data_IF_791374293545
#
_entry.id   IF_791374293545
#
_cell.length_a   1.000
_cell.length_b   1.000
_cell.length_c   1.000
_cell.angle_alpha   90.00
_cell.angle_beta   90.00
_cell.angle_gamma   90.00
#
_symmetry.space_group_name_H-M   'P 1'
#
loop_
_entity.id
_entity.type
_entity.pdbx_description
1 polymer ?
#
# COMPACT_ATOMS: atom_id res chain seq x y z
N UNK A 1 17.65 -2.70 1.84
CA UNK A 1 16.18 -2.37 1.75
C UNK A 1 16.03 -2.33 0.76
N UNK A 2 14.62 -3.57 0.59
CA UNK A 2 13.76 -3.39 -0.75
C UNK A 2 13.11 -2.45 -1.17
N UNK A 3 13.45 -2.80 -2.27
CA UNK A 3 12.87 -1.81 -3.64
C UNK A 3 11.00 -1.76 -4.03
N UNK A 4 10.77 -0.82 -4.70
CA UNK A 4 9.43 -1.09 -5.09
C UNK A 4 8.87 -2.08 -5.92
N UNK A 5 9.72 -3.15 -6.96
CA UNK A 5 9.39 -4.12 -7.17
C UNK A 5 9.79 -5.09 -6.36
N UNK A 6 10.36 -5.52 -5.49
CA UNK A 6 10.14 -6.38 -4.74
C UNK A 6 9.00 -6.65 -3.89
N UNK A 7 8.66 -5.26 -3.77
CA UNK A 7 7.34 -5.49 -2.62
C UNK A 7 5.90 -5.24 -3.90
N UNK A 8 5.84 -5.20 -5.09
CA UNK A 8 5.15 -5.50 -6.11
C UNK A 8 5.50 -7.44 -6.53
N UNK A 9 6.61 -7.53 -6.51
CA UNK A 9 6.40 -9.06 -6.75
C UNK A 9 5.87 -9.72 -5.44
N UNK A 10 6.03 -9.38 -4.24
CA UNK A 10 5.98 -10.29 -3.02
C UNK A 10 3.89 -10.02 -3.22
N UNK A 11 3.62 -9.07 -3.66
CA UNK A 11 2.39 -8.91 -4.00
C UNK A 11 1.89 -9.45 -4.50
N UNK A 12 2.20 -9.95 -5.73
CA UNK A 12 1.15 -10.38 -7.21
C UNK A 12 2.15 -12.13 -6.68
N UNK A 13 3.51 -12.75 -6.36
CA UNK A 13 4.15 -13.49 -6.72
C UNK A 13 3.66 -14.57 -5.31
N UNK A 14 3.86 -14.07 -4.44
CA UNK A 14 3.99 -14.71 -2.81
C UNK A 14 2.38 -14.35 -1.99
N UNK A 15 1.45 -13.50 -2.05
CA UNK A 15 0.45 -13.04 -1.69
C UNK A 15 -1.08 -13.10 -2.71
N UNK A 16 -0.02 -12.71 -3.81
CA UNK A 16 -1.62 -12.80 -4.93
C UNK A 16 -3.14 -12.24 -4.69
N UNK A 17 -3.89 -12.68 -3.85
CA UNK A 17 -5.37 -12.39 -3.82
C UNK A 17 -5.38 -10.98 -2.51
N UNK A 18 -6.03 -9.88 -2.83
CA UNK A 18 -6.37 -8.73 -2.63
C UNK A 18 -7.45 -8.38 -2.22
N UNK A 19 -8.09 -7.53 -1.05
CA UNK A 19 -9.14 -7.17 -0.76
C UNK A 19 -9.03 -5.36 -1.45
N UNK A 20 -9.97 -5.82 -2.76
CA UNK A 20 -10.19 -4.28 -3.41
C UNK A 20 -11.25 -3.76 -3.17
N UNK A 21 -11.34 -2.40 -2.70
CA UNK A 21 -12.24 -1.13 -2.18
C UNK A 21 -12.66 -0.58 -2.99
N UNK A 22 -13.89 -0.24 -3.46
CA UNK A 22 -14.51 0.96 -4.04
C UNK A 22 -15.54 1.54 -3.54
N UNK A 23 -16.06 2.69 -4.05
CA UNK A 23 -17.44 3.29 -3.77
C UNK A 23 -18.67 2.56 -4.35
N UNK A 24 -19.58 2.23 -3.55
CA UNK A 24 -20.94 1.65 -4.42
C UNK A 24 -21.70 2.57 -4.76
N UNK A 25 -23.06 2.59 -5.44
CA UNK A 25 -23.75 3.98 -6.14
C UNK A 25 -24.69 4.01 -4.48
N UNK A 26 -24.58 3.75 -3.43
CA UNK A 26 -25.30 3.70 -2.59
C UNK A 26 -24.16 5.21 -1.44
N UNK A 27 -23.35 5.05 -2.60
CA UNK A 27 -21.85 5.98 -1.25
C UNK A 27 -21.22 5.53 -0.23
N UNK A 28 -21.30 4.07 -0.45
CA UNK A 28 -21.08 3.33 0.61
C UNK A 28 -19.45 1.96 -0.03
N UNK A 29 -18.38 2.17 0.84
CA UNK A 29 -17.35 1.67 0.38
C UNK A 29 -18.08 -0.24 0.19
N UNK A 30 -17.66 -0.83 -1.23
CA UNK A 30 -17.56 -2.14 -1.19
C UNK A 30 -16.53 -3.11 -1.55
N UNK A 31 -16.06 -4.11 -1.10
CA UNK A 31 -15.17 -4.98 -0.96
C UNK A 31 -15.15 -6.19 -1.90
N UNK A 32 -14.14 -6.84 -2.58
CA UNK A 32 -14.01 -7.95 -3.07
C UNK A 32 -12.83 -8.68 -3.27
N UNK A 33 -12.18 -9.80 -3.12
CA UNK A 33 -11.05 -10.09 -3.40
C UNK A 33 -10.94 -9.90 -4.72
N UNK A 34 -9.51 -9.70 -4.81
CA UNK A 34 -9.71 -9.77 -6.76
C UNK A 34 -7.75 -9.97 -6.24
N UNK A 35 -7.49 -11.04 -7.47
CA UNK A 35 -5.97 -11.31 -7.85
C UNK A 35 -5.47 -10.61 -8.85
N UNK A 36 -3.93 -9.88 -7.81
CA UNK A 36 -3.22 -9.45 -8.68
C UNK A 36 -2.35 -10.18 -9.19
N UNK A 37 -2.33 -10.05 -10.89
CA UNK A 37 -1.99 -10.90 -11.98
C UNK A 37 -0.61 -11.03 -12.31
N UNK A 38 -0.26 -9.80 -12.46
CA UNK A 38 0.96 -9.25 -13.20
C UNK A 38 1.41 -7.94 -12.72
N UNK A 39 2.94 -7.04 -12.84
CA UNK A 39 3.37 -6.26 -12.36
C UNK A 39 4.78 -6.10 -13.38
N UNK A 40 5.00 -4.75 -13.07
CA UNK A 40 6.07 -3.96 -14.13
C UNK A 40 6.32 -2.86 -13.75
N UNK A 41 7.43 -1.97 -14.44
CA UNK A 41 7.73 -0.87 -14.35
C UNK A 41 6.84 0.49 -14.03
N UNK A 42 5.62 -0.28 -15.46
CA UNK A 42 4.27 0.70 -15.23
C UNK A 42 3.10 0.60 -13.85
N UNK A 43 3.31 -0.21 -13.67
CA UNK A 43 2.27 -0.95 -11.85
C UNK A 43 1.68 -2.20 -11.55
N UNK A 44 0.72 -2.27 -11.58
CA UNK A 44 -0.26 -3.65 -10.88
C UNK A 44 -1.28 -3.44 -11.94
N UNK A 45 -1.12 -4.85 -12.39
CA UNK A 45 -2.27 -5.26 -13.63
C UNK A 45 -3.26 -6.61 -12.52
N UNK A 46 -4.40 -6.60 -12.33
CA UNK A 46 -5.63 -7.25 -12.58
C UNK A 46 -6.65 -6.93 -13.60
N UNK A 47 -7.78 -8.12 -13.33
CA UNK A 47 -8.49 -8.14 -14.60
C UNK A 47 -10.13 -8.26 -13.67
N UNK A 48 -11.14 -8.18 -14.58
CA UNK A 48 -12.33 -8.49 -14.53
C UNK A 48 -13.51 -8.34 -15.50
N UNK A 49 -14.28 -9.15 -15.88
CA UNK A 49 -15.29 -9.14 -16.86
C UNK A 49 -16.54 -7.49 -16.36
N UNK A 50 -16.61 -7.21 -18.18
CA UNK A 50 -17.48 -6.28 -18.24
C UNK A 50 -18.73 -5.96 -17.57
N UNK A 51 -19.49 -7.47 -17.64
CA UNK A 51 -20.51 -7.53 -16.79
C UNK A 51 -20.87 -7.10 -15.37
N UNK A 52 -19.61 -7.25 -14.83
CA UNK A 52 -20.04 -6.60 -12.87
C UNK A 52 -19.98 -5.50 -12.94
N UNK A 53 -20.59 -4.87 -11.46
CA UNK A 53 -20.67 -3.92 -11.15
C UNK A 53 -19.59 -3.29 -10.81
N UNK A 54 -18.18 -4.26 -10.33
CA UNK A 54 -17.36 -3.90 -10.15
C UNK A 54 -16.20 -2.84 -11.38
N UNK A 55 -16.95 -3.81 -12.27
CA UNK A 55 -16.21 -2.87 -13.61
C UNK A 55 -16.83 -1.73 -14.18
N UNK A 56 -17.93 -0.98 -13.80
CA UNK A 56 -18.74 0.12 -13.88
C UNK A 56 -18.00 0.68 -13.07
N UNK A 57 -17.87 0.72 -11.77
CA UNK A 57 -17.43 1.53 -10.51
C UNK A 57 -15.92 1.91 -10.98
N UNK A 58 -15.11 0.69 -11.45
CA UNK A 58 -13.96 0.60 -11.99
C UNK A 58 -14.10 2.10 -12.80
N UNK A 59 -14.42 1.81 -13.74
CA UNK A 59 -14.21 2.79 -15.08
C UNK A 59 -14.74 4.24 -14.64
N UNK A 60 -16.16 4.15 -13.86
CA UNK A 60 -16.05 5.62 -13.34
C UNK A 60 -15.65 6.24 -12.56
N UNK A 61 -14.96 5.89 -11.38
CA UNK A 61 -13.95 6.22 -10.13
C UNK A 61 -12.32 6.50 -10.88
N UNK A 62 -12.03 6.07 -11.51
CA UNK A 62 -10.47 5.65 -11.87
C UNK A 62 -9.68 5.39 -10.92
N UNK A 63 -10.02 5.40 -9.65
CA UNK A 63 -9.49 4.83 -8.36
C UNK A 63 -9.99 3.84 -7.67
N UNK A 64 -9.02 3.21 -7.11
CA UNK A 64 -9.08 2.03 -5.93
C UNK A 64 -8.20 1.99 -4.64
N UNK A 65 -8.93 1.30 -3.80
CA UNK A 65 -7.72 0.95 -2.59
C UNK A 65 -7.84 -0.73 -2.43
N UNK A 66 -6.58 -0.70 -1.90
CA UNK A 66 -6.59 -2.44 -1.90
C UNK A 66 -5.21 -2.67 -0.98
N UNK A 67 -5.59 -4.01 -0.35
CA UNK A 67 -4.66 -4.26 0.75
C UNK A 67 -4.59 -6.12 0.81
N UNK A 68 -3.48 -5.94 1.13
CA UNK A 68 -3.07 -7.85 1.37
C UNK A 68 -2.82 -8.02 2.22
N UNK A 69 -2.65 -9.82 3.14
CA UNK A 69 -1.89 -9.61 4.46
C UNK A 69 -1.72 -11.49 3.85
N UNK A 70 -0.26 -11.84 4.29
CA UNK A 70 0.27 -12.71 4.58
C UNK A 70 1.26 -13.09 5.50
N UNK A 71 0.86 -13.91 6.38
CA UNK A 71 1.90 -14.30 7.66
C UNK A 71 2.29 -12.79 8.59
N UNK A 72 2.56 -12.68 8.61
CA UNK A 72 2.79 -11.07 9.55
C UNK A 72 3.16 -9.74 8.63
N UNK A 73 2.72 -10.04 7.30
CA UNK A 73 2.93 -9.06 6.36
C UNK A 73 1.37 -8.34 6.08
N UNK A 74 1.56 -6.84 6.07
CA UNK A 74 0.70 -6.11 5.24
C UNK A 74 1.08 -5.54 3.97
N UNK A 75 0.53 -5.08 2.85
CA UNK A 75 0.86 -4.38 2.01
C UNK A 75 -0.68 -3.68 1.93
N UNK A 76 -0.95 -2.32 1.93
CA UNK A 76 -1.61 -1.48 1.33
C UNK A 76 -1.60 -0.63 0.20
N UNK A 77 -2.28 -0.09 -0.90
CA UNK A 77 -1.92 0.41 -2.28
C UNK A 77 -3.30 1.41 -2.12
N UNK A 78 -3.15 2.51 -2.68
CA UNK A 78 -4.79 3.57 -3.13
C UNK A 78 -4.25 4.37 -4.65
N UNK A 79 -4.77 4.34 -5.20
CA UNK A 79 -4.09 5.35 -6.64
C UNK A 79 -5.42 5.01 -7.89
N UNK A 80 -4.68 5.72 -8.97
CA UNK A 80 -5.23 6.04 -9.71
C UNK A 80 -5.37 4.41 -10.95
N UNK A 81 -6.54 3.77 -11.47
CA UNK A 81 -6.18 2.95 -12.46
C UNK A 81 -6.59 3.59 -13.77
N UNK A 82 -6.73 2.62 -14.84
CA UNK A 82 -7.16 3.03 -16.08
C UNK A 82 -7.44 1.36 -16.80
N UNK A 83 -8.22 1.19 -17.51
CA UNK A 83 -7.99 0.24 -18.59
C UNK A 83 -7.22 -0.11 -19.41
N UNK A 84 -6.38 -1.18 -20.07
CA UNK A 84 -5.61 -1.31 -20.92
C UNK A 84 -6.12 -1.80 -22.14
N UNK A 85 -7.86 -2.45 -21.90
CA UNK A 85 -8.94 -3.43 -22.55
C UNK A 85 -8.21 -4.53 -22.39
N UNK A 86 -7.62 -5.02 -23.60
CA UNK A 86 -7.35 -6.29 -23.70
C UNK A 86 -5.23 -6.59 -23.97
N UNK A 87 -5.16 -5.55 -23.61
CA UNK A 87 -3.65 -5.74 -23.84
C UNK A 87 -3.25 -6.38 -22.24
N UNK A 88 -1.51 -6.95 -22.48
CA UNK A 88 -1.75 -8.02 -21.65
C UNK A 88 -2.23 -9.11 -20.95
N UNK A 89 -3.53 -9.35 -21.82
CA UNK A 89 -4.27 -10.14 -21.45
C UNK A 89 -3.80 -11.95 -21.83
N UNK A 90 -2.72 -12.25 -22.52
CA UNK A 90 -2.60 -13.28 -23.06
C UNK A 90 -1.14 -13.64 -21.99
N UNK A 91 -0.36 -12.81 -21.90
CA UNK A 91 0.60 -12.48 -20.71
C UNK A 91 -0.07 -13.08 -19.24
N UNK A 92 -1.15 -12.43 -18.77
CA UNK A 92 -1.73 -12.33 -17.51
C UNK A 92 -1.96 -14.34 -17.73
N UNK A 93 -2.61 -14.72 -19.05
CA UNK A 93 -3.16 -16.25 -18.66
C UNK A 93 -1.90 -17.19 -18.70
N UNK A 94 -0.62 -17.00 -19.57
CA UNK A 94 0.77 -17.36 -19.53
C UNK A 94 1.32 -17.62 -17.93
N UNK A 95 1.00 -16.50 -17.24
CA UNK A 95 2.01 -16.76 -16.00
C UNK A 95 1.34 -17.02 -15.18
N UNK A 96 -0.65 -16.89 -15.35
CA UNK A 96 -1.58 -17.46 -14.32
C UNK A 96 -2.49 -18.76 -14.92
N UNK A 97 -1.86 -20.02 -14.61
CA UNK A 97 -2.73 -20.97 -15.70
C UNK A 97 -4.19 -21.53 -15.11
N UNK A 98 -3.64 -21.00 -14.10
CA UNK A 98 -5.27 -21.64 -13.59
C UNK A 98 -6.23 -20.47 -13.88
N UNK A 99 -6.60 -19.74 -14.43
CA UNK A 99 -6.73 -18.77 -15.39
C UNK A 99 -7.58 -19.76 -16.19
N UNK A 100 -7.13 -19.95 -16.93
CA UNK A 100 -7.46 -21.20 -18.15
C UNK A 100 -8.66 -21.86 -18.10
N UNK A 101 -8.59 -22.48 -16.49
CA UNK A 101 -9.86 -23.28 -16.02
C UNK A 101 -11.09 -22.56 -16.10
N UNK A 102 -10.48 -21.48 -15.31
CA UNK A 102 -11.75 -20.06 -15.24
C UNK A 102 -12.75 -19.51 -16.56
N UNK A 103 -11.95 -19.37 -17.81
CA UNK A 103 -11.79 -18.86 -18.69
C UNK A 103 -11.80 -19.79 -19.91
N UNK A 104 -12.15 -20.40 -20.10
CA UNK A 104 -11.47 -21.49 -21.10
C UNK A 104 -12.27 -20.53 -22.60
N UNK A 105 -11.54 -20.79 -23.64
CA UNK A 105 -11.30 -20.12 -24.77
C UNK A 105 -11.53 -19.05 -25.15
N UNK A 106 -13.32 -19.06 -25.47
CA UNK A 106 -13.67 -17.51 -26.17
C UNK A 106 -14.41 -16.66 -24.86
N UNK A 107 -14.68 -17.29 -23.79
CA UNK A 107 -14.89 -16.54 -22.36
C UNK A 107 -14.20 -15.95 -21.78
N UNK A 108 -12.96 -15.54 -22.22
CA UNK A 108 -11.70 -14.78 -22.36
C UNK A 108 -12.16 -12.99 -23.00
N UNK A 109 -13.16 -13.15 -23.90
CA UNK A 109 -13.60 -12.20 -24.54
C UNK A 109 -14.12 -10.96 -23.50
N UNK A 110 -15.07 -11.03 -22.66
CA UNK A 110 -15.51 -11.23 -21.37
C UNK A 110 -14.58 -9.80 -20.62
N UNK A 111 -13.40 -10.29 -20.29
CA UNK A 111 -12.60 -9.50 -19.47
C UNK A 111 -11.63 -8.36 -20.22
N UNK A 112 -11.75 -7.48 -19.59
CA UNK A 112 -10.55 -6.37 -19.41
C UNK A 112 -9.88 -6.38 -18.38
N UNK A 113 -7.73 -6.12 -18.95
CA UNK A 113 -7.44 -5.72 -17.48
C UNK A 113 -7.53 -4.43 -17.27
N UNK A 114 -6.83 -3.95 -15.98
CA UNK A 114 -6.83 -2.38 -15.83
C UNK A 114 -5.41 -2.69 -15.05
N UNK A 115 -4.71 -2.04 -14.93
CA UNK A 115 -3.73 -0.68 -14.55
C UNK A 115 -3.27 -0.11 -13.24
N UNK A 116 -3.16 -0.14 -12.26
CA UNK A 116 -2.93 0.80 -11.03
C UNK A 116 -2.02 1.51 -11.42
N UNK A 117 -1.41 2.46 -11.82
CA UNK A 117 0.11 3.03 -12.61
C UNK A 117 0.18 4.25 -11.92
N UNK A 118 -0.44 4.63 -10.99
CA UNK A 118 -0.46 5.88 -9.96
C UNK A 118 -0.57 5.94 -8.92
N UNK A 119 -0.19 5.18 -7.71
CA UNK A 119 -0.36 4.90 -6.06
C UNK A 119 0.44 5.14 -5.14
N UNK A 120 0.15 5.22 -3.94
CA UNK A 120 0.87 5.36 -2.78
C UNK A 120 0.31 4.26 -1.69
N UNK A 121 1.15 3.89 -0.80
CA UNK A 121 0.95 2.75 0.07
C UNK A 121 1.94 2.32 1.06
N UNK A 122 1.76 1.64 1.79
CA UNK A 122 2.91 1.03 2.68
C UNK A 122 2.62 -0.54 2.58
N UNK A 123 4.42 -0.91 2.42
CA UNK A 123 4.69 -2.49 3.94
C UNK A 123 4.64 -2.02 4.61
N UNK A 124 4.06 -3.06 5.15
CA UNK A 124 3.94 -2.93 7.26
C UNK A 124 4.17 -4.63 7.85
N UNK A 125 5.48 -4.63 7.94
CA UNK A 125 6.14 -6.24 8.48
C UNK A 125 6.13 -6.23 10.02
N UNK A 126 5.43 -7.15 10.58
CA UNK A 126 5.35 -7.40 12.33
C UNK A 126 5.76 -8.83 12.58
N UNK A 127 6.47 -9.35 11.66
CA UNK A 127 7.68 -10.62 11.96
C UNK A 127 8.25 -10.44 12.95
N UNK A 128 9.12 -9.61 13.38
CA UNK A 128 9.94 -9.55 14.65
C UNK A 128 9.01 -8.00 15.51
N UNK A 129 8.27 -8.59 16.59
CA UNK A 129 7.16 -7.24 17.09
C UNK A 129 8.26 -6.24 18.04
N UNK A 130 9.40 -6.70 18.54
CA UNK A 130 10.71 -5.73 18.89
C UNK A 130 11.17 -5.05 18.04
N UNK A 131 11.03 -5.01 16.38
CA UNK A 131 11.72 -4.33 15.41
C UNK A 131 10.53 -4.51 13.95
N UNK A 132 9.45 -3.76 14.36
CA UNK A 132 8.86 -4.03 12.91
C UNK A 132 9.30 -3.07 11.74
N UNK A 133 8.94 -3.56 11.08
CA UNK A 133 9.43 -2.69 9.81
C UNK A 133 8.26 -2.22 9.15
N UNK A 134 8.37 -0.78 8.23
CA UNK A 134 7.49 0.01 7.52
C UNK A 134 8.20 0.61 6.81
N UNK A 135 7.43 0.91 5.53
CA UNK A 135 8.19 1.70 4.50
C UNK A 135 6.96 2.00 3.66
N UNK A 136 7.25 2.86 2.43
CA UNK A 136 6.67 3.66 1.65
C UNK A 136 6.36 2.78 0.35
N UNK A 137 5.51 2.33 -0.46
CA UNK A 137 5.30 2.06 -1.87
C UNK A 137 4.49 3.17 -2.66
N UNK A 138 5.70 3.16 -3.93
CA UNK A 138 5.13 4.76 -4.67
C UNK A 138 5.17 3.53 -5.74
N UNK A 139 4.32 4.01 -6.74
CA UNK A 139 3.81 4.19 -8.11
C UNK A 139 3.19 4.96 -9.17
N UNK A 140 4.21 5.24 -9.98
CA UNK A 140 4.44 6.05 -10.73
C UNK A 140 4.46 7.78 -9.66
N UNK A 141 3.83 8.73 -10.27
CA UNK A 141 3.90 10.03 -9.49
C UNK A 141 2.84 10.60 -8.84
N UNK A 142 2.55 9.68 -7.84
CA UNK A 142 1.31 9.98 -6.56
C UNK A 142 1.14 11.71 -6.00
N UNK A 143 0.25 11.93 -5.74
CA UNK A 143 0.78 13.60 -4.76
C UNK A 143 0.57 12.50 -3.79
N UNK A 144 1.50 12.70 -2.94
CA UNK A 144 2.13 12.38 -1.97
C UNK A 144 1.10 12.48 -0.30
N UNK A 145 0.63 11.77 0.52
CA UNK A 145 0.08 12.24 1.95
C UNK A 145 0.74 11.63 2.64
N UNK A 146 2.09 11.36 2.98
CA UNK A 146 2.61 10.76 3.79
C UNK A 146 2.89 11.37 5.15
N UNK A 147 2.27 10.98 6.25
CA UNK A 147 2.39 11.85 7.37
C UNK A 147 3.18 10.97 8.37
N UNK A 148 4.21 11.69 8.92
CA UNK A 148 5.13 11.41 9.94
C UNK A 148 5.48 12.28 10.62
N UNK A 149 5.89 11.86 11.68
CA UNK A 149 6.21 12.79 13.46
C UNK A 149 8.03 13.53 13.14
N UNK A 150 7.75 14.32 13.36
CA UNK A 150 9.14 15.65 12.98
C UNK A 150 9.03 15.84 14.56
N UNK A 151 10.42 16.48 15.10
CA UNK A 151 11.03 17.01 15.77
C UNK A 151 11.54 18.13 16.27
N UNK A 152 10.95 19.17 16.47
CA UNK A 152 11.15 20.71 16.10
C UNK A 152 12.53 20.82 16.98
N UNK A 153 13.49 22.12 16.68
CA UNK A 153 14.15 22.79 17.02
C UNK A 153 14.43 22.93 18.67
N UNK A 154 13.24 23.05 19.18
CA UNK A 154 13.16 23.39 21.04
C UNK A 154 13.59 22.24 21.76
N UNK A 155 13.56 21.24 20.66
CA UNK A 155 13.80 19.50 21.69
C UNK A 155 15.34 19.70 22.83
N UNK A 156 14.72 19.88 23.87
CA UNK A 156 15.65 19.38 25.04
C UNK A 156 16.73 18.43 25.11
N UNK A 157 16.03 17.62 24.77
CA UNK A 157 16.58 16.29 24.93
C UNK A 157 16.79 15.55 26.03
N UNK A 158 15.42 15.71 26.44
CA UNK A 158 15.20 14.93 28.22
C UNK A 158 15.05 13.68 28.07
N UNK A 159 15.18 12.99 26.95
CA UNK A 159 14.64 11.63 26.41
C UNK A 159 13.37 10.81 26.43
N UNK A 160 12.65 11.53 27.07
CA UNK A 160 10.98 10.80 27.89
C UNK A 160 10.49 10.23 26.42
N UNK A 161 10.11 10.64 25.43
CA UNK A 161 10.10 10.12 24.59
C UNK A 161 10.42 8.94 23.89
N UNK A 162 11.67 8.84 24.11
CA UNK A 162 12.33 7.22 23.88
C UNK A 162 12.15 6.42 25.47
N UNK A 163 11.96 6.88 26.55
CA UNK A 163 11.10 5.81 27.42
C UNK A 163 9.87 5.22 27.20
N UNK A 164 9.02 6.38 26.55
CA UNK A 164 7.81 5.44 26.21
C UNK A 164 7.66 4.60 25.09
N UNK A 165 8.26 4.82 24.10
CA UNK A 165 8.33 4.38 22.54
C UNK A 165 8.51 3.10 22.73
N UNK A 166 7.33 2.12 22.64
CA UNK A 166 7.39 0.87 22.42
C UNK A 166 8.28 -0.17 21.81
N UNK A 167 8.49 0.84 20.10
CA UNK A 167 9.91 0.22 19.01
C UNK A 167 11.43 0.90 19.42
N UNK A 168 11.40 1.70 20.84
CA UNK A 168 12.52 2.16 20.97
C UNK A 168 13.43 3.44 19.49
N UNK A 169 12.53 3.54 18.72
CA UNK A 169 12.46 3.84 17.65
C UNK A 169 13.23 5.17 17.27
N UNK A 170 14.01 5.94 18.35
CA UNK A 170 14.31 7.24 18.69
C UNK A 170 15.59 7.18 18.54
N UNK A 171 16.34 8.26 18.38
CA UNK A 171 17.83 8.19 18.60
C UNK A 171 17.96 9.36 19.33
N UNK A 172 18.52 9.31 20.52
CA UNK A 172 18.78 10.05 21.34
C UNK A 172 20.01 10.58 21.33
N UNK A 173 20.92 10.23 20.49
CA UNK A 173 22.44 10.88 20.71
C UNK A 173 22.28 11.92 20.04
N UNK A 174 21.48 12.40 19.42
CA UNK A 174 20.97 13.46 18.22
C UNK A 174 20.57 14.39 19.04
N UNK A 175 20.47 16.20 18.83
CA UNK A 175 19.59 17.29 19.51
C UNK A 175 19.10 18.35 18.33
N UNK A 176 18.39 18.03 18.04
CA UNK A 176 17.08 17.00 18.26
C UNK A 176 17.14 16.16 18.27
N UNK A 177 16.65 15.19 18.80
CA UNK A 177 16.22 13.94 18.82
C UNK A 177 15.74 13.34 17.43
N UNK A 178 15.95 12.41 16.87
CA UNK A 178 15.30 11.80 15.57
C UNK A 178 14.59 10.65 16.03
N UNK A 179 13.42 10.36 15.49
CA UNK A 179 12.72 9.58 15.01
C UNK A 179 12.69 8.82 13.75
N UNK A 180 13.43 7.20 13.71
CA UNK A 180 13.47 6.07 12.97
C UNK A 180 12.28 5.92 12.27
N UNK A 181 11.46 6.59 11.22
CA UNK A 181 10.64 6.13 10.61
C UNK A 181 9.77 4.53 10.14
N UNK A 182 11.22 4.13 9.75
CA UNK A 182 11.41 2.58 9.15
C UNK A 182 10.58 2.00 10.69
N UNK A 183 10.53 1.84 11.77
CA UNK A 183 10.25 1.56 12.61
C UNK A 183 8.96 2.23 13.52
N UNK A 184 8.49 3.08 13.38
CA UNK A 184 7.78 4.22 13.85
C UNK A 184 6.05 3.18 13.72
N UNK A 185 5.42 2.94 14.85
CA UNK A 185 4.65 2.47 14.92
C UNK A 185 3.33 3.35 14.70
N UNK A 186 3.40 4.52 14.37
CA UNK A 186 3.02 6.17 14.56
C UNK A 186 1.80 6.26 15.65
N UNK A 187 2.03 5.84 16.82
CA UNK A 187 1.20 5.80 17.94
C UNK A 187 0.82 6.68 19.23
N UNK A 188 2.05 8.37 18.61
CA UNK A 188 1.62 9.32 19.00
C UNK A 188 2.21 9.26 20.57
N UNK A 189 2.90 8.37 20.95
CA UNK A 189 3.14 8.57 22.57
C UNK A 189 4.23 9.43 23.11
N UNK A 190 4.82 9.46 21.62
CA UNK A 190 6.46 10.66 22.25
C UNK A 190 6.06 11.93 22.01
N UNK A 191 5.17 12.07 21.16
CA UNK A 191 4.06 13.48 21.03
C UNK A 191 3.51 13.79 22.66
N UNK A 192 2.35 13.43 22.98
CA UNK A 192 1.87 13.09 24.24
C UNK A 192 3.06 13.21 25.21
N UNK A 193 4.30 12.98 25.63
CA UNK A 193 5.07 13.11 26.82
C UNK A 193 5.77 14.18 26.42
N UNK A 194 5.58 15.04 25.18
CA UNK A 194 6.83 15.94 25.18
C UNK A 194 6.33 17.10 26.36
N UNK A 195 7.63 17.47 27.17
CA UNK A 195 7.18 18.52 27.76
C UNK A 195 7.02 19.82 27.49
N UNK A 196 8.16 19.89 26.04
CA UNK A 196 8.21 21.11 25.21
C UNK A 196 6.88 21.16 24.09
N UNK A 197 6.77 19.70 23.93
CA UNK A 197 5.27 20.22 22.64
C UNK A 197 5.94 20.21 21.29
N UNK A 198 6.83 19.71 20.88
CA UNK A 198 7.88 19.53 19.46
C UNK A 198 7.96 18.58 18.60
N UNK A 199 7.04 17.74 19.25
CA UNK A 199 7.13 16.17 18.63
C UNK A 199 5.60 16.68 17.76
N UNK A 200 5.57 16.83 16.39
CA UNK A 200 4.29 17.07 15.56
C UNK A 200 3.99 16.04 14.49
N UNK A 201 3.24 15.57 14.18
CA UNK A 201 2.59 15.11 12.66
C UNK A 201 2.48 15.83 12.06
N UNK A 202 3.45 15.89 10.50
CA UNK A 202 3.21 16.54 9.76
C UNK A 202 3.00 15.56 8.10
N UNK A 203 2.86 16.28 7.40
CA UNK A 203 2.52 15.83 5.87
C UNK A 203 3.75 15.87 5.41
N UNK A 204 4.14 14.89 4.61
CA UNK A 204 5.95 15.08 3.45
C UNK A 204 4.85 15.17 1.83
N UNK A 205 5.16 16.51 1.71
CA UNK A 205 4.33 16.76 0.06
C UNK A 205 5.80 16.42 -0.82
#
# INVERSE_FOLDING_TARGET
MMTRNDYLKQLVEDIHSTTVATIGADGHPQTRVIDMMLWDEHGLYFLTAKGKAFYSQLMEQGYIALSATKDKIAISLRGKIKTIGRKKLDEIFQKNVYMQSIYPGDTRSALEVFCLYEAEGEYFDISNPSHIVRDSIIIGQPKRNIMRYFVGSGCIGCQLCYSVCPQKCIDTTKKPVVIHEHHCLHCGRCAEVCPKQVIEKRNIS
#
